data_IF_622352110567
#
_entry.id   IF_622352110567
#
_cell.length_a   1.000
_cell.length_b   1.000
_cell.length_c   1.000
_cell.angle_alpha   90.00
_cell.angle_beta   90.00
_cell.angle_gamma   90.00
#
_symmetry.space_group_name_H-M   'P 1'
#
loop_
_entity.id
_entity.type
_entity.pdbx_description
1 polymer ?
#
# COMPACT_ATOMS: atom_id res chain seq x y z
N UNK A 1 -41.15 -12.92 30.02
CA UNK A 1 -40.69 -14.19 30.04
C UNK A 1 -40.25 -14.21 27.97
N UNK A 2 -39.24 -13.41 27.79
CA UNK A 2 -38.53 -14.42 26.37
C UNK A 2 -37.45 -14.50 26.53
N UNK A 3 -37.09 -15.75 26.13
CA UNK A 3 -36.01 -16.51 26.10
C UNK A 3 -34.73 -15.55 25.29
N UNK A 4 -33.27 -15.81 26.15
CA UNK A 4 -32.65 -15.06 25.32
C UNK A 4 -31.63 -16.46 24.73
N UNK A 5 -31.03 -16.61 23.93
CA UNK A 5 -30.14 -17.96 23.47
C UNK A 5 -28.81 -17.24 23.27
N UNK A 6 -27.91 -17.72 24.17
CA UNK A 6 -26.53 -17.57 24.21
C UNK A 6 -25.94 -17.18 22.50
N UNK A 7 -25.40 -16.14 22.47
CA UNK A 7 -24.72 -16.03 21.61
C UNK A 7 -23.02 -17.25 21.85
N UNK A 8 -23.11 -18.11 20.51
CA UNK A 8 -21.96 -18.51 20.60
C UNK A 8 -20.62 -18.04 20.45
N UNK A 9 -19.49 -18.69 21.15
CA UNK A 9 -18.16 -18.35 21.62
C UNK A 9 -17.37 -18.98 20.41
N UNK A 10 -16.86 -19.08 19.47
CA UNK A 10 -16.35 -19.10 18.24
C UNK A 10 -14.90 -19.23 18.58
N UNK A 11 -14.60 -20.46 18.90
CA UNK A 11 -12.35 -21.03 19.48
C UNK A 11 -11.95 -20.78 17.95
N UNK A 12 -10.59 -20.43 18.02
CA UNK A 12 -9.74 -20.22 16.79
C UNK A 12 -9.54 -21.86 16.47
N UNK A 13 -10.04 -22.69 16.93
CA UNK A 13 -10.02 -24.08 16.16
C UNK A 13 -10.47 -24.15 14.85
N UNK A 14 -11.28 -23.30 14.31
CA UNK A 14 -11.96 -22.94 13.25
C UNK A 14 -11.39 -23.07 11.61
N UNK A 15 -9.37 -22.60 11.66
CA UNK A 15 -8.70 -22.38 10.83
C UNK A 15 -8.17 -23.56 10.54
N UNK A 16 -8.51 -24.59 10.76
CA UNK A 16 -8.39 -25.99 10.20
C UNK A 16 -9.65 -26.80 9.10
N UNK A 17 -10.44 -26.29 9.28
CA UNK A 17 -11.56 -26.58 8.35
C UNK A 17 -12.31 -25.75 7.38
N UNK A 18 -11.18 -25.35 6.77
CA UNK A 18 -11.60 -24.59 5.35
C UNK A 18 -11.84 -25.34 4.58
N UNK A 19 -12.43 -26.23 4.07
CA UNK A 19 -13.09 -27.08 2.91
C UNK A 19 -13.44 -26.16 1.65
N UNK A 20 -12.93 -25.59 1.14
CA UNK A 20 -13.39 -24.56 -0.30
C UNK A 20 -14.03 -25.69 -1.09
N UNK A 21 -15.18 -25.51 -1.24
CA UNK A 21 -15.93 -26.48 -1.85
C UNK A 21 -16.56 -24.98 -3.12
N UNK A 22 -16.01 -25.45 -4.70
CA UNK A 22 -16.61 -24.53 -5.73
C UNK A 22 -17.99 -24.83 -6.26
N UNK A 23 -18.52 -23.78 -6.52
CA UNK A 23 -19.47 -24.26 -7.75
C UNK A 23 -19.90 -22.80 -8.08
N UNK A 24 -20.90 -22.44 -9.14
CA UNK A 24 -20.37 -21.69 -10.36
C UNK A 24 -21.22 -20.26 -10.70
N UNK A 25 -20.31 -19.59 -11.43
CA UNK A 25 -21.04 -18.59 -12.22
C UNK A 25 -22.41 -18.39 -13.01
N UNK A 26 -22.71 -17.13 -13.13
CA UNK A 26 -23.83 -16.56 -14.03
C UNK A 26 -23.39 -15.59 -14.67
N UNK A 27 -23.33 -15.18 -15.70
CA UNK A 27 -22.85 -14.34 -16.63
C UNK A 27 -24.24 -13.71 -17.31
N UNK A 28 -24.42 -12.46 -17.44
CA UNK A 28 -25.14 -11.54 -18.81
C UNK A 28 -24.13 -10.44 -19.35
N UNK A 29 -24.00 -10.74 -20.65
CA UNK A 29 -23.49 -9.76 -21.77
C UNK A 29 -24.81 -8.89 -21.83
N UNK A 30 -24.60 -7.63 -22.13
CA UNK A 30 -25.29 -6.38 -23.41
C UNK A 30 -23.80 -6.02 -23.94
N UNK A 31 -24.41 -6.00 -25.31
CA UNK A 31 -23.87 -5.88 -25.96
C UNK A 31 -24.25 -4.36 -27.16
N UNK A 32 -23.68 -2.94 -27.26
CA UNK A 32 -24.25 -1.86 -28.83
C UNK A 32 -23.06 -1.00 -28.32
N UNK A 33 -22.25 -0.68 -29.02
CA UNK A 33 -21.95 -0.19 -30.53
C UNK A 33 -21.56 1.27 -30.45
N UNK A 34 -20.81 1.76 -31.22
CA UNK A 34 -19.51 2.72 -31.62
C UNK A 34 -20.82 3.86 -32.15
N UNK A 35 -20.02 5.51 -32.12
CA UNK A 35 -19.94 6.32 -32.91
C UNK A 35 -19.00 7.45 -32.50
N UNK A 36 -17.69 7.85 -33.48
CA UNK A 36 -17.27 8.93 -33.67
C UNK A 36 -17.12 8.99 -34.64
N UNK A 37 -17.17 10.43 -35.40
CA UNK A 37 -15.77 11.73 -35.53
C UNK A 37 -16.18 13.05 -35.38
N UNK A 38 -15.90 13.90 -35.11
CA UNK A 38 -14.82 15.34 -35.78
C UNK A 38 -13.92 16.21 -34.97
N UNK A 39 -13.43 16.64 -35.85
CA UNK A 39 -11.89 17.06 -35.38
C UNK A 39 -12.06 18.48 -34.92
N UNK A 40 -10.98 19.01 -34.71
CA UNK A 40 -9.69 19.90 -34.26
C UNK A 40 -10.71 21.56 -34.73
N UNK A 41 -10.04 22.34 -33.69
CA UNK A 41 -9.37 23.09 -33.77
C UNK A 41 -8.13 23.20 -32.23
N UNK A 42 -7.11 23.17 -32.33
CA UNK A 42 -6.28 23.41 -30.98
C UNK A 42 -6.34 25.13 -31.01
N UNK A 43 -6.75 25.00 -29.52
CA UNK A 43 -6.95 26.24 -28.59
C UNK A 43 -5.59 26.24 -28.21
N UNK A 44 -4.68 26.62 -28.27
CA UNK A 44 -3.15 27.18 -27.37
C UNK A 44 -3.50 27.30 -25.96
N UNK A 45 -4.10 26.66 -24.76
CA UNK A 45 -4.11 27.14 -23.68
C UNK A 45 -3.14 27.63 -22.96
N UNK A 46 -3.71 28.59 -23.04
CA UNK A 46 -3.14 29.62 -21.89
C UNK A 46 -2.92 28.84 -20.26
N UNK A 47 -1.96 28.09 -20.07
CA UNK A 47 -2.05 26.98 -18.36
C UNK A 47 -1.51 28.37 -17.96
N UNK A 48 -2.43 29.05 -16.76
CA UNK A 48 -2.33 29.88 -15.66
C UNK A 48 -1.45 29.52 -14.79
N UNK A 49 -0.24 29.48 -14.96
CA UNK A 49 1.18 28.46 -14.15
C UNK A 49 1.41 29.74 -13.73
N UNK A 50 1.21 29.47 -11.95
CA UNK A 50 1.34 29.94 -10.97
C UNK A 50 2.69 29.30 -10.16
N UNK A 51 3.62 29.07 -10.94
CA UNK A 51 4.84 28.59 -10.63
C UNK A 51 6.10 29.74 -10.14
N UNK A 52 6.67 28.56 -9.05
CA UNK A 52 8.42 29.12 -8.63
C UNK A 52 8.76 29.71 -10.26
N UNK A 53 9.27 30.78 -9.97
CA UNK A 53 9.72 31.57 -11.22
C UNK A 53 11.61 31.96 -10.60
N UNK A 54 12.14 30.98 -11.86
CA UNK A 54 13.79 31.50 -11.32
C UNK A 54 13.89 32.00 -13.30
N UNK A 55 14.78 33.01 -12.88
CA UNK A 55 15.30 33.48 -14.35
C UNK A 55 16.57 34.06 -13.62
N UNK A 56 17.39 33.05 -14.08
CA UNK A 56 19.57 33.62 -13.39
C UNK A 56 20.26 33.27 -14.59
N UNK A 57 21.40 33.81 -14.87
CA UNK A 57 22.48 33.39 -15.82
C UNK A 57 23.46 32.96 -15.00
N UNK A 58 24.07 31.66 -15.80
CA UNK A 58 25.09 30.91 -15.18
C UNK A 58 26.34 31.46 -14.73
N UNK A 59 26.41 31.37 -13.87
CA UNK A 59 27.85 32.38 -13.58
C UNK A 59 29.37 30.88 -13.59
N UNK A 60 28.69 29.71 -14.03
CA UNK A 60 29.44 29.01 -13.39
C UNK A 60 31.49 29.01 -14.50
N UNK A 61 32.35 29.07 -13.92
CA UNK A 61 33.78 29.16 -14.77
C UNK A 61 34.47 27.75 -14.71
N UNK A 62 34.24 26.86 -14.54
CA UNK A 62 34.71 25.41 -15.00
C UNK A 62 34.27 24.38 -14.90
N UNK A 63 33.63 23.34 -15.44
CA UNK A 63 33.04 21.89 -15.38
C UNK A 63 31.95 21.80 -16.28
N UNK A 64 31.30 20.67 -16.47
CA UNK A 64 29.97 19.87 -17.24
C UNK A 64 28.99 19.67 -16.32
N UNK A 65 28.46 21.12 -16.08
CA UNK A 65 26.69 21.06 -15.12
C UNK A 65 25.67 20.94 -16.00
N UNK A 66 24.88 19.78 -15.24
CA UNK A 66 23.76 19.30 -15.47
C UNK A 66 22.36 21.07 -15.48
N UNK A 67 21.74 21.22 -16.37
CA UNK A 67 20.22 22.09 -16.37
C UNK A 67 19.51 21.35 -14.37
N UNK A 68 19.15 20.25 -14.78
CA UNK A 68 18.49 19.75 -13.83
C UNK A 68 19.28 20.03 -11.95
N UNK A 69 20.52 19.86 -12.16
CA UNK A 69 21.33 19.58 -11.09
C UNK A 69 21.39 21.13 -10.59
N UNK A 70 21.75 22.40 -11.40
CA UNK A 70 22.19 23.46 -11.84
C UNK A 70 20.60 24.43 -10.87
N UNK A 71 19.64 24.14 -11.30
CA UNK A 71 18.31 24.83 -10.93
C UNK A 71 17.79 24.03 -9.87
N UNK A 72 18.02 23.01 -8.97
CA UNK A 72 18.15 22.43 -8.18
C UNK A 72 18.77 22.69 -7.10
N UNK A 73 20.22 23.82 -7.07
CA UNK A 73 20.68 23.97 -6.24
C UNK A 73 20.16 25.24 -5.94
N UNK A 74 19.51 26.17 -6.66
CA UNK A 74 19.18 27.35 -6.10
C UNK A 74 17.37 28.09 -5.68
N UNK A 75 17.02 26.71 -5.72
CA UNK A 75 15.65 26.47 -5.36
C UNK A 75 15.09 25.94 -4.38
N UNK A 76 15.50 26.33 -3.19
CA UNK A 76 15.44 26.03 -1.75
C UNK A 76 13.93 24.86 -1.72
N UNK A 77 13.48 24.29 -1.02
CA UNK A 77 12.55 22.92 -1.30
C UNK A 77 11.60 22.50 -2.36
N UNK A 78 12.19 22.74 -3.53
CA UNK A 78 11.89 22.01 -4.81
C UNK A 78 12.76 21.14 -5.04
N UNK A 79 12.19 19.72 -4.89
CA UNK A 79 12.96 18.10 -5.39
C UNK A 79 13.18 18.14 -6.94
N UNK A 80 14.53 17.39 -6.96
CA UNK A 80 15.47 17.93 -8.45
C UNK A 80 14.38 16.99 -8.95
N UNK A 81 13.31 15.79 -8.94
CA UNK A 81 12.40 15.33 -9.92
C UNK A 81 11.57 16.09 -10.07
N UNK A 82 11.01 17.27 -9.29
CA UNK A 82 10.06 18.35 -9.89
C UNK A 82 10.42 19.10 -10.53
N UNK A 83 11.98 19.08 -10.84
CA UNK A 83 12.44 20.12 -11.72
C UNK A 83 12.73 19.64 -12.99
N UNK A 84 13.39 18.26 -13.29
CA UNK A 84 13.36 17.25 -14.19
C UNK A 84 11.61 17.09 -14.93
N UNK A 85 10.44 17.19 -14.16
CA UNK A 85 9.00 17.50 -14.93
C UNK A 85 8.81 18.70 -15.25
N UNK A 86 9.34 19.67 -14.78
CA UNK A 86 8.88 21.14 -15.43
C UNK A 86 9.87 20.70 -16.99
N UNK A 87 11.11 20.24 -16.45
CA UNK A 87 12.18 20.39 -18.30
C UNK A 87 11.33 19.64 -19.18
N UNK A 88 10.48 18.42 -18.58
CA UNK A 88 9.79 17.76 -19.60
C UNK A 88 8.90 18.04 -20.08
N UNK A 89 8.19 19.10 -19.32
CA UNK A 89 6.70 19.95 -19.64
C UNK A 89 6.82 20.67 -20.72
N UNK A 90 8.04 21.59 -21.05
CA UNK A 90 8.33 22.45 -22.08
C UNK A 90 8.42 24.08 -20.86
N UNK A 91 8.41 24.05 -19.58
CA UNK A 91 9.01 25.04 -18.69
C UNK A 91 10.18 25.43 -18.20
N UNK A 92 10.65 25.16 -18.78
CA UNK A 92 12.07 25.25 -18.64
C UNK A 92 12.58 25.76 -20.25
N UNK A 93 13.67 26.80 -20.11
CA UNK A 93 14.36 27.42 -21.52
C UNK A 93 15.52 27.93 -20.85
N UNK A 94 16.81 27.98 -22.34
CA UNK A 94 17.93 27.88 -21.83
C UNK A 94 18.29 29.67 -23.12
N UNK A 95 18.52 30.42 -23.02
CA UNK A 95 18.56 31.24 -23.82
C UNK A 95 17.57 31.71 -25.02
N UNK A 96 16.25 31.26 -24.28
CA UNK A 96 15.13 31.29 -25.00
C UNK A 96 14.67 30.67 -25.68
N UNK A 97 15.29 29.30 -25.71
CA UNK A 97 15.08 28.06 -26.38
C UNK A 97 14.53 27.20 -25.36
N UNK A 98 13.16 26.74 -25.16
CA UNK A 98 12.67 25.39 -24.61
C UNK A 98 13.80 24.26 -24.36
N UNK A 99 13.73 23.88 -23.49
CA UNK A 99 14.48 22.32 -23.42
C UNK A 99 13.11 21.37 -22.35
N UNK A 100 13.63 20.55 -23.39
CA UNK A 100 12.89 19.00 -22.97
C UNK A 100 13.70 18.01 -22.47
N UNK A 101 15.00 17.87 -22.30
CA UNK A 101 15.99 16.61 -22.47
C UNK A 101 16.54 17.56 -21.05
N UNK A 102 16.18 16.60 -19.96
CA UNK A 102 16.88 16.47 -18.05
C UNK A 102 18.10 16.51 -18.49
N UNK A 103 18.77 15.83 -19.15
CA UNK A 103 20.43 15.52 -19.10
C UNK A 103 21.13 16.97 -20.01
N UNK A 104 20.22 17.86 -20.31
CA UNK A 104 21.03 19.26 -21.12
C UNK A 104 21.67 19.53 -20.09
N UNK A 105 23.08 20.42 -20.48
CA UNK A 105 24.33 21.47 -19.67
C UNK A 105 23.87 22.65 -19.93
N UNK A 106 24.03 23.23 -19.26
CA UNK A 106 24.78 24.75 -19.11
C UNK A 106 25.90 25.42 -19.07
N UNK A 107 26.40 26.39 -19.71
CA UNK A 107 27.52 27.08 -19.86
C UNK A 107 27.63 28.43 -19.24
N UNK A 108 28.47 28.68 -18.53
CA UNK A 108 28.89 30.06 -18.11
C UNK A 108 28.36 31.17 -19.22
N UNK A 109 27.30 32.33 -18.47
CA UNK A 109 26.64 33.05 -19.38
C UNK A 109 25.34 32.64 -20.14
N UNK A 110 24.96 31.82 -19.93
CA UNK A 110 23.83 30.98 -20.29
C UNK A 110 22.46 31.46 -19.38
N UNK A 111 21.72 32.49 -20.51
CA UNK A 111 20.10 32.80 -19.47
C UNK A 111 19.24 31.65 -19.15
N UNK A 112 18.97 31.50 -17.61
CA UNK A 112 18.19 29.92 -17.17
C UNK A 112 16.73 30.37 -17.06
N UNK A 113 15.70 30.62 -17.72
CA UNK A 113 14.25 30.80 -16.97
C UNK A 113 13.33 29.41 -16.90
N UNK A 114 12.93 29.30 -15.84
CA UNK A 114 12.56 27.68 -15.27
C UNK A 114 11.06 28.25 -14.75
N UNK A 115 10.13 27.72 -14.59
CA UNK A 115 8.80 27.51 -14.29
C UNK A 115 8.39 26.36 -13.93
N UNK A 116 8.81 26.54 -12.40
CA UNK A 116 8.29 25.21 -11.62
C UNK A 116 7.31 25.07 -10.76
N UNK A 117 6.14 24.03 -12.01
CA UNK A 117 5.09 23.86 -11.66
C UNK A 117 4.70 23.70 -10.11
N UNK A 118 4.04 24.22 -10.06
CA UNK A 118 3.26 24.09 -8.72
C UNK A 118 2.94 22.54 -8.08
N UNK A 119 2.77 21.93 -7.15
CA UNK A 119 2.89 20.75 -6.77
C UNK A 119 1.34 21.19 -6.83
N UNK A 120 0.03 20.38 -7.57
CA UNK A 120 -1.12 20.50 -7.40
C UNK A 120 -1.66 19.82 -6.63
N UNK A 121 -2.63 20.03 -5.33
CA UNK A 121 -2.56 19.42 -4.50
C UNK A 121 -3.61 17.68 -4.59
N UNK A 122 -2.84 16.95 -4.36
CA UNK A 122 -3.72 15.65 -4.93
C UNK A 122 -4.76 15.41 -4.08
N UNK A 123 -6.28 15.74 -4.86
CA UNK A 123 -7.64 15.53 -4.80
C UNK A 123 -8.21 14.68 -4.99
N UNK A 124 -9.03 14.07 -4.32
CA UNK A 124 -9.94 13.11 -4.40
C UNK A 124 -11.18 13.71 -4.98
N UNK A 125 -11.24 12.87 -6.28
CA UNK A 125 -12.92 13.24 -6.62
C UNK A 125 -13.69 11.54 -6.56
N UNK A 126 -14.71 11.59 -6.85
CA UNK A 126 -15.55 11.03 -6.50
C UNK A 126 -15.46 10.19 -8.03
N UNK A 127 -15.17 8.68 -7.87
CA UNK A 127 -15.14 7.63 -9.23
C UNK A 127 -15.98 6.20 -8.52
N UNK A 128 -16.78 6.45 -9.93
CA UNK A 128 -17.63 4.72 -9.90
C UNK A 128 -16.70 3.83 -9.99
N UNK A 129 -16.10 3.71 -8.81
CA UNK A 129 -15.47 2.28 -8.62
C UNK A 129 -16.25 1.31 -7.91
N UNK A 130 -16.47 -0.57 -8.33
CA UNK A 130 -16.63 -0.91 -7.36
C UNK A 130 -16.24 -1.78 -6.14
N UNK A 131 -17.00 -1.60 -5.28
CA UNK A 131 -16.07 -1.74 -3.47
C UNK A 131 -17.03 -3.15 -3.11
N UNK A 132 -16.18 -4.18 -2.91
CA UNK A 132 -16.53 -5.38 -1.77
C UNK A 132 -16.70 -5.51 -0.37
N UNK A 133 -18.29 -4.74 -0.43
CA UNK A 133 -18.67 -3.93 0.82
C UNK A 133 -18.84 -5.17 2.06
N UNK A 134 -18.14 -5.68 2.94
CA UNK A 134 -18.51 -6.64 4.09
C UNK A 134 -19.35 -6.34 5.34
N UNK A 135 -19.49 -5.00 5.38
CA UNK A 135 -20.33 -4.46 6.23
C UNK A 135 -20.36 -2.73 6.18
N UNK A 136 -21.53 -2.49 5.99
CA UNK A 136 -22.13 -1.06 6.16
C UNK A 136 -23.38 -0.75 7.22
N UNK A 137 -23.57 0.39 7.67
CA UNK A 137 -24.33 0.86 8.10
C UNK A 137 -24.30 2.83 8.31
N UNK A 138 -24.53 3.26 9.07
CA UNK A 138 -25.09 4.84 9.04
C UNK A 138 -23.35 5.45 9.63
N UNK A 139 -22.74 4.50 9.96
CA UNK A 139 -21.81 5.37 11.04
C UNK A 139 -20.33 4.95 10.03
N UNK A 140 -20.08 3.50 10.13
CA UNK A 140 -19.16 2.99 9.51
C UNK A 140 -19.50 1.92 7.87
N UNK A 141 -18.08 2.22 7.43
CA UNK A 141 -18.21 0.66 6.09
C UNK A 141 -16.90 -0.16 6.04
N UNK A 142 -17.21 -1.26 6.30
CA UNK A 142 -16.12 -2.21 6.05
C UNK A 142 -15.80 -2.63 4.77
N UNK A 143 -14.93 -2.75 4.37
CA UNK A 143 -14.52 -3.02 3.36
C UNK A 143 -13.30 -3.92 2.62
N UNK A 144 -13.65 -4.93 1.76
CA UNK A 144 -12.30 -6.01 1.55
C UNK A 144 -11.80 -5.35 -0.06
N UNK A 145 -10.74 -5.03 0.65
CA UNK A 145 -9.50 -4.05 -0.73
C UNK A 145 -9.13 -5.08 -1.67
N UNK A 146 -9.17 -5.12 -2.62
CA UNK A 146 -8.59 -5.79 -3.72
C UNK A 146 -6.89 -5.52 -3.34
N UNK A 147 -6.15 -6.52 -3.63
CA UNK A 147 -4.79 -6.38 -3.96
C UNK A 147 -4.41 -5.41 -5.75
N UNK A 148 -3.57 -4.29 -4.97
CA UNK A 148 -2.82 -3.76 -6.54
C UNK A 148 -3.83 -2.70 -6.21
N UNK A 149 -5.16 -2.03 -5.73
CA UNK A 149 -5.43 -0.93 -5.27
C UNK A 149 -5.20 -0.20 -4.20
N UNK A 150 -4.67 1.19 -4.29
CA UNK A 150 -4.05 2.21 -3.20
C UNK A 150 -5.35 2.78 -2.72
N UNK A 151 -5.11 2.89 -1.24
CA UNK A 151 -6.00 3.55 -0.52
C UNK A 151 -6.03 4.93 -0.77
N UNK A 152 -5.29 5.63 -0.72
CA UNK A 152 -5.34 6.92 -0.90
C UNK A 152 -4.53 7.75 -2.20
N UNK A 153 -4.69 8.49 -3.08
CA UNK A 153 -4.30 9.67 -3.80
C UNK A 153 -2.63 9.88 -3.31
N UNK A 154 -1.96 9.35 -4.13
CA UNK A 154 -0.53 9.10 -4.19
C UNK A 154 0.76 9.33 -5.16
N UNK A 155 1.69 10.29 -5.42
CA UNK A 155 2.33 10.47 -6.95
C UNK A 155 2.40 9.10 -7.21
N UNK A 156 2.29 9.03 -8.83
CA UNK A 156 1.82 7.66 -9.46
C UNK A 156 0.79 7.08 -9.56
N UNK A 157 -0.54 7.38 -8.83
CA UNK A 157 -1.42 7.15 -8.23
C UNK A 157 -3.07 8.36 -8.26
N UNK A 158 -2.83 8.90 -8.94
CA UNK A 158 -3.33 10.29 -8.32
C UNK A 158 -5.00 10.02 -8.32
N UNK A 159 -5.61 8.98 -8.61
CA UNK A 159 -6.69 8.64 -9.54
C UNK A 159 -7.14 7.19 -9.12
N UNK A 160 -8.61 6.40 -9.21
CA UNK A 160 -8.57 5.01 -8.94
C UNK A 160 -8.15 4.36 -7.72
N UNK A 161 -8.31 4.78 -6.87
CA UNK A 161 -8.31 4.79 -5.10
C UNK A 161 -9.39 4.40 -4.89
N UNK A 162 -9.08 3.37 -3.28
CA UNK A 162 -10.20 3.25 -2.76
C UNK A 162 -11.07 4.41 -2.45
N UNK A 163 -10.01 5.35 -1.62
CA UNK A 163 -11.02 6.87 -1.35
C UNK A 163 -12.25 7.06 -2.33
N UNK A 164 -11.25 7.43 -3.73
CA UNK A 164 -12.04 7.65 -4.79
C UNK A 164 -13.45 7.04 -5.31
N UNK A 165 -13.43 5.47 -5.30
CA UNK A 165 -14.56 4.71 -5.01
C UNK A 165 -15.27 5.19 -3.79
N UNK A 166 -15.07 5.16 -2.25
CA UNK A 166 -15.50 5.82 -1.05
C UNK A 166 -16.28 7.01 -1.39
N UNK A 167 -15.83 8.14 -1.60
CA UNK A 167 -16.15 8.88 -2.07
C UNK A 167 -17.62 9.54 -2.86
N UNK A 168 -17.70 8.54 -3.86
CA UNK A 168 -18.88 7.52 -4.70
C UNK A 168 -20.27 7.23 -4.28
N UNK A 169 -19.33 6.06 -3.77
CA UNK A 169 -20.29 4.80 -2.89
C UNK A 169 -21.29 6.12 -1.48
N UNK A 170 -20.52 6.20 -1.12
CA UNK A 170 -21.23 7.26 0.51
C UNK A 170 -21.69 8.40 -0.28
N UNK A 171 -21.67 9.46 -1.38
CA UNK A 171 -22.09 10.65 -2.01
C UNK A 171 -21.22 11.62 -0.95
N UNK A 172 -20.30 11.34 -0.55
CA UNK A 172 -19.36 12.49 0.07
C UNK A 172 -18.62 13.72 -0.70
N UNK A 173 -18.53 14.67 0.01
CA UNK A 173 -18.32 15.51 -0.96
C UNK A 173 -16.82 15.91 -1.60
N UNK A 174 -16.20 16.06 -2.49
CA UNK A 174 -14.94 16.29 -2.95
C UNK A 174 -14.12 16.67 -1.57
N UNK A 175 -13.22 16.28 -0.87
CA UNK A 175 -12.37 16.60 -0.13
C UNK A 175 -11.10 17.21 -0.78
N UNK A 176 -10.93 18.37 -0.69
CA UNK A 176 -9.54 19.35 -1.03
C UNK A 176 -8.63 18.94 0.00
N UNK A 177 -7.35 18.89 0.38
CA UNK A 177 -6.21 18.55 1.12
C UNK A 177 -5.86 20.11 1.32
N UNK A 178 -6.33 20.29 2.16
CA UNK A 178 -5.95 21.85 3.08
C UNK A 178 -5.32 21.23 4.26
N UNK A 179 -4.53 21.91 4.53
CA UNK A 179 -3.93 22.14 6.19
C UNK A 179 -4.70 23.10 6.84
N UNK A 180 -4.60 22.49 8.07
CA UNK A 180 -3.97 23.28 9.00
C UNK A 180 -3.67 22.60 10.37
N UNK A 181 -2.78 22.82 11.46
CA UNK A 181 -2.24 22.61 12.50
C UNK A 181 -3.00 21.21 13.24
N UNK A 182 -2.14 20.47 13.82
CA UNK A 182 -2.25 19.10 15.10
C UNK A 182 -2.41 18.19 14.11
N UNK A 183 -1.90 17.13 14.64
CA UNK A 183 -1.79 15.62 15.29
C UNK A 183 -0.44 14.95 14.81
N UNK A 184 0.62 15.11 15.58
CA UNK A 184 1.40 14.28 16.01
C UNK A 184 1.10 12.84 16.26
N UNK A 185 0.33 12.01 15.71
CA UNK A 185 0.18 10.40 15.65
C UNK A 185 0.03 9.30 14.80
N UNK A 186 -0.01 9.83 13.71
CA UNK A 186 -0.93 9.44 12.75
C UNK A 186 -0.19 9.40 11.45
N UNK A 187 0.10 8.09 10.76
CA UNK A 187 1.04 7.72 9.08
C UNK A 187 2.27 8.48 9.06
N UNK A 188 3.32 8.04 8.78
CA UNK A 188 4.82 8.27 8.59
C UNK A 188 5.02 8.85 7.57
N UNK A 189 4.03 9.74 6.28
CA UNK A 189 4.03 10.64 5.29
C UNK A 189 4.13 12.22 6.07
N UNK A 190 5.04 12.08 6.53
CA UNK A 190 5.39 13.53 7.18
C UNK A 190 4.93 14.62 5.59
N UNK A 191 4.94 14.58 4.49
CA UNK A 191 4.92 15.06 3.10
C UNK A 191 3.15 15.14 2.73
N UNK A 192 2.01 14.65 3.25
CA UNK A 192 0.97 15.26 2.73
C UNK A 192 0.09 15.09 4.10
N UNK A 193 0.04 16.46 4.32
CA UNK A 193 -1.15 17.01 4.92
C UNK A 193 -2.30 17.08 4.24
N UNK A 194 -2.95 15.45 3.46
CA UNK A 194 -4.09 15.45 2.77
C UNK A 194 -4.96 14.98 3.97
N UNK A 195 -6.71 15.62 3.84
CA UNK A 195 -7.79 15.46 4.75
C UNK A 195 -8.28 13.86 4.27
N UNK A 196 -8.63 13.38 4.70
CA UNK A 196 -8.84 11.49 4.91
C UNK A 196 -9.98 11.63 4.67
N UNK A 197 -10.77 11.32 3.69
CA UNK A 197 -13.01 11.44 4.13
C UNK A 197 -12.57 9.95 4.73
N UNK A 198 -12.81 9.39 6.07
CA UNK A 198 -13.26 8.86 6.64
C UNK A 198 -12.33 7.65 6.77
N UNK A 199 -10.92 7.65 6.34
CA UNK A 199 -10.21 6.78 6.37
C UNK A 199 -9.30 6.63 7.78
N UNK A 200 -8.83 5.99 8.79
CA UNK A 200 -7.99 6.09 10.20
C UNK A 200 -7.27 5.11 9.86
N UNK A 201 -7.07 4.65 8.99
CA UNK A 201 -5.47 3.68 9.02
C UNK A 201 -5.91 2.59 7.08
N UNK A 202 -5.07 2.45 6.85
CA UNK A 202 -4.60 2.26 5.56
C UNK A 202 -3.61 0.62 5.18
N UNK A 203 -4.16 -0.43 4.11
CA UNK A 203 -3.26 -1.40 3.67
C UNK A 203 -2.56 -0.90 2.40
N UNK A 204 -1.21 -1.10 2.46
CA UNK A 204 -0.21 -1.02 0.95
C UNK A 204 -1.29 -1.47 -0.03
N UNK A 205 -0.50 -0.92 -1.27
CA UNK A 205 -1.27 -1.21 -2.35
C UNK A 205 -1.21 -2.90 -2.72
N UNK A 206 -0.04 -3.37 -2.26
CA UNK A 206 -0.23 -4.95 -2.55
C UNK A 206 -0.73 -6.21 -1.63
N UNK A 207 -1.26 -5.55 -0.61
CA UNK A 207 -2.19 -5.91 0.78
C UNK A 207 -3.61 -6.14 0.19
N UNK A 208 -3.91 -7.08 0.44
CA UNK A 208 -5.54 -7.13 0.68
C UNK A 208 -6.42 -7.29 1.98
N UNK A 209 -7.51 -7.32 2.12
CA UNK A 209 -8.38 -7.34 2.70
C UNK A 209 -9.03 -6.11 3.77
N UNK A 210 -9.68 -6.66 4.81
CA UNK A 210 -10.49 -5.82 5.54
C UNK A 210 -9.80 -4.42 6.03
N UNK A 211 -10.79 -2.91 6.04
CA UNK A 211 -10.70 -2.40 6.24
C UNK A 211 -11.94 -1.19 6.54
N UNK A 212 -11.94 -1.06 7.68
CA UNK A 212 -13.06 0.42 7.95
C UNK A 212 -12.63 1.42 7.54
N UNK A 213 -13.65 2.34 7.78
CA UNK A 213 -14.13 3.62 7.04
C UNK A 213 -15.11 4.19 7.60
N UNK A 214 -14.91 5.46 8.57
CA UNK A 214 -15.70 5.91 8.82
C UNK A 214 -16.71 6.96 8.26
N UNK A 215 -17.75 6.95 8.07
CA UNK A 215 -18.99 7.53 7.44
C UNK A 215 -19.40 9.09 8.06
N UNK A 216 -18.91 8.95 9.18
CA UNK A 216 -19.13 10.72 10.00
C UNK A 216 -17.78 10.74 10.53
N UNK A 217 -17.86 12.32 11.47
CA UNK A 217 -16.97 12.65 11.87
C UNK A 217 -16.05 12.05 13.65
N UNK A 218 -18.17 11.96 14.00
CA UNK A 218 -17.55 11.27 15.42
C UNK A 218 -17.25 9.66 15.53
N UNK A 219 -17.90 9.44 14.23
CA UNK A 219 -17.19 7.96 14.21
C UNK A 219 -16.03 7.69 13.83
N UNK A 220 -15.01 8.78 12.56
CA UNK A 220 -13.73 8.94 12.35
C UNK A 220 -12.52 9.23 13.73
N UNK A 221 -13.52 10.09 14.93
CA UNK A 221 -12.58 10.29 16.38
C UNK A 221 -12.48 8.81 16.79
N UNK A 222 -13.33 8.90 17.02
CA UNK A 222 -13.81 7.81 17.97
C UNK A 222 -12.78 5.54 17.24
N UNK A 223 -13.08 6.17 16.05
CA UNK A 223 -12.44 5.12 15.30
C UNK A 223 -10.62 5.41 15.45
N UNK A 224 -10.08 6.65 15.36
CA UNK A 224 -8.75 6.83 15.54
C UNK A 224 -8.03 6.64 16.72
N UNK A 225 -9.29 7.22 17.82
CA UNK A 225 -9.00 6.59 19.49
C UNK A 225 -8.10 5.52 19.35
N UNK A 226 -9.57 4.62 18.77
CA UNK A 226 -9.18 3.36 18.98
C UNK A 226 -7.64 2.20 18.52
N UNK A 227 -7.05 3.01 17.46
CA UNK A 227 -6.28 3.15 16.34
C UNK A 227 -5.30 3.50 17.48
N UNK A 228 -5.29 4.29 18.17
CA UNK A 228 -4.23 5.20 18.75
C UNK A 228 -3.77 4.51 20.46
N UNK A 229 -5.60 4.13 20.90
CA UNK A 229 -4.59 3.26 21.96
C UNK A 229 -4.72 1.49 21.89
N UNK A 230 -4.92 1.10 20.50
CA UNK A 230 -4.08 0.03 20.18
C UNK A 230 -5.40 -1.25 20.52
N UNK A 231 -6.63 -0.80 20.62
CA UNK A 231 -7.46 -1.44 21.39
C UNK A 231 -8.21 -2.20 19.90
N UNK A 232 -7.76 -2.16 18.79
CA UNK A 232 -8.33 -2.70 17.42
C UNK A 232 -8.18 -4.12 17.41
N UNK A 233 -8.88 -5.15 17.05
CA UNK A 233 -8.00 -6.27 16.56
C UNK A 233 -7.83 -6.45 15.21
N UNK A 234 -6.52 -6.25 15.08
CA UNK A 234 -6.01 -6.60 13.17
C UNK A 234 -5.26 -7.69 12.94
N UNK A 235 -5.61 -8.47 12.48
CA UNK A 235 -5.16 -10.09 11.83
C UNK A 235 -4.71 -10.26 10.50
N UNK A 236 -3.31 -10.61 10.46
CA UNK A 236 -3.44 -10.75 8.71
C UNK A 236 -2.95 -12.13 8.65
N UNK A 237 -2.86 -12.68 7.55
CA UNK A 237 -2.46 -14.32 7.17
C UNK A 237 -1.08 -13.68 5.84
N UNK A 238 0.08 -14.30 5.93
CA UNK A 238 1.05 -14.34 5.21
C UNK A 238 1.83 -16.00 4.32
N UNK A 239 2.33 -15.49 3.51
CA UNK A 239 3.55 -16.84 3.35
C UNK A 239 4.90 -16.15 3.37
N UNK A 240 5.44 -16.94 4.20
CA UNK A 240 6.64 -16.87 3.97
C UNK A 240 7.66 -17.58 3.36
N UNK A 241 8.88 -17.08 2.71
CA UNK A 241 10.05 -17.36 2.29
C UNK A 241 11.01 -18.35 3.33
N UNK A 242 10.60 -19.58 3.52
CA UNK A 242 10.70 -20.49 4.71
C UNK A 242 10.11 -20.19 5.74
N UNK A 243 10.68 -20.52 7.00
CA UNK A 243 9.82 -20.92 7.95
C UNK A 243 10.51 -20.19 9.34
N UNK A 244 9.57 -19.12 10.13
CA UNK A 244 10.32 -18.40 11.59
C UNK A 244 10.46 -19.38 12.36
N UNK A 245 11.72 -19.11 13.03
CA UNK A 245 12.20 -19.92 13.94
C UNK A 245 12.81 -18.98 15.21
N UNK A 246 12.20 -18.84 16.28
CA UNK A 246 10.93 -19.90 16.54
C UNK A 246 9.57 -19.74 16.19
N UNK A 247 8.81 -20.84 15.81
CA UNK A 247 7.19 -21.07 15.12
C UNK A 247 6.41 -19.98 16.01
N UNK A 248 6.15 -19.09 16.63
CA UNK A 248 5.73 -17.82 17.46
C UNK A 248 6.45 -17.05 17.74
N UNK A 249 6.18 -15.87 18.24
CA UNK A 249 6.92 -14.78 18.91
C UNK A 249 6.33 -13.80 19.10
N UNK A 250 6.80 -12.35 19.71
CA UNK A 250 6.63 -10.99 19.51
C UNK A 250 7.87 -10.36 18.54
N UNK A 251 7.68 -9.70 17.93
CA UNK A 251 8.94 -8.74 17.40
C UNK A 251 8.77 -7.08 17.55
N UNK A 252 9.33 -6.65 18.30
CA UNK A 252 9.53 -5.25 18.77
C UNK A 252 10.71 -4.27 18.59
N UNK A 253 10.80 -4.19 17.05
CA UNK A 253 12.17 -3.72 16.27
C UNK A 253 11.00 -2.34 15.80
N UNK A 254 11.77 -1.05 16.10
CA UNK A 254 11.85 -0.04 16.10
C UNK A 254 11.67 0.16 14.05
N UNK A 255 10.30 0.81 13.47
CA UNK A 255 10.79 0.63 12.32
C UNK A 255 10.82 2.28 11.85
N UNK A 256 11.68 2.35 10.59
CA UNK A 256 12.19 3.68 10.35
C UNK A 256 12.59 3.48 8.39
N UNK A 257 12.59 4.84 8.00
CA UNK A 257 12.89 4.45 6.53
C UNK A 257 14.49 3.83 6.23
N UNK A 258 14.65 3.26 5.06
CA UNK A 258 15.61 2.60 4.67
C UNK A 258 16.60 3.91 4.55
N UNK A 259 17.80 3.92 4.56
CA UNK A 259 18.44 4.73 3.97
C UNK A 259 19.14 4.71 2.55
N UNK A 260 19.10 3.04 2.39
CA UNK A 260 19.67 2.73 0.96
C UNK A 260 18.56 2.37 0.13
N UNK A 261 17.46 2.42 0.18
CA UNK A 261 16.56 2.38 -0.45
C UNK A 261 14.96 3.16 -0.12
N UNK A 262 14.84 4.27 -0.92
CA UNK A 262 13.54 5.32 -0.66
C UNK A 262 12.22 4.73 -0.32
N UNK A 263 12.01 3.51 -0.79
CA UNK A 263 10.96 2.62 -1.04
C UNK A 263 10.38 1.91 -0.21
N UNK A 264 11.36 1.69 1.00
CA UNK A 264 11.44 0.49 1.65
C UNK A 264 11.45 1.28 2.94
N UNK A 265 11.15 0.81 3.84
CA UNK A 265 10.88 0.61 5.29
C UNK A 265 12.14 -0.22 5.71
N UNK A 266 12.40 -0.16 7.15
CA UNK A 266 14.02 -0.88 7.62
C UNK A 266 13.09 -0.80 8.97
N UNK A 267 13.35 -2.22 9.97
CA UNK A 267 13.56 -2.88 11.39
C UNK A 267 14.77 -2.27 11.33
N UNK A 268 14.84 -1.19 12.57
CA UNK A 268 16.25 -1.09 13.13
C UNK A 268 16.39 -0.76 14.26
N UNK A 269 17.27 -2.47 14.72
CA UNK A 269 18.07 -2.50 16.40
C UNK A 269 18.44 -1.50 16.69
N UNK A 270 17.79 -0.79 17.90
CA UNK A 270 18.49 0.31 18.60
C UNK A 270 17.93 1.31 19.51
N UNK A 271 19.04 2.49 19.67
CA UNK A 271 18.14 3.53 20.47
C UNK A 271 17.08 4.32 19.62
N UNK A 272 15.78 4.39 19.48
CA UNK A 272 15.47 5.57 19.27
C UNK A 272 15.85 6.90 18.80
N UNK A 273 16.96 7.47 19.10
CA UNK A 273 17.74 8.92 19.33
C UNK A 273 18.44 8.61 18.25
N UNK A 274 18.82 7.99 17.23
CA UNK A 274 19.65 7.96 16.00
C UNK A 274 18.35 8.45 14.85
N UNK A 275 17.57 8.74 14.59
CA UNK A 275 16.64 9.35 13.80
C UNK A 275 15.67 8.68 13.41
N UNK A 276 14.64 8.91 13.33
CA UNK A 276 12.90 8.32 12.36
C UNK A 276 12.32 7.46 12.54
N UNK A 277 12.97 6.13 13.30
CA UNK A 277 12.58 4.58 13.35
C UNK A 277 11.28 5.28 14.67
N UNK A 278 10.25 4.75 14.84
CA UNK A 278 9.19 4.69 15.41
C UNK A 278 9.01 3.10 16.16
N UNK A 279 8.25 3.31 17.21
CA UNK A 279 8.57 1.84 17.90
C UNK A 279 6.60 1.26 17.52
N UNK A 280 7.70 -0.51 16.43
CA UNK A 280 6.74 -1.30 16.33
C UNK A 280 6.70 -2.82 16.89
N UNK A 281 5.65 -2.98 17.14
CA UNK A 281 5.42 -4.21 17.77
C UNK A 281 4.16 -5.29 16.15
N UNK A 282 4.54 -6.38 16.36
CA UNK A 282 3.76 -7.65 15.77
C UNK A 282 4.26 -8.91 16.43
N UNK A 283 3.00 -9.42 16.80
CA UNK A 283 3.12 -11.48 17.30
C UNK A 283 2.65 -11.90 15.89
N UNK A 284 3.63 -13.18 16.00
CA UNK A 284 3.42 -13.57 14.79
C UNK A 284 3.19 -15.30 15.25
N UNK A 285 2.81 -16.11 14.71
CA UNK A 285 2.56 -17.19 14.58
C UNK A 285 2.69 -18.16 13.73
N UNK A 286 2.71 -18.76 13.56
CA UNK A 286 3.42 -20.03 12.49
C UNK A 286 1.89 -21.23 12.30
N UNK A 287 0.67 -21.11 11.84
CA UNK A 287 -0.21 -21.82 11.38
C UNK A 287 -0.25 -23.13 10.74
N UNK A 288 0.68 -23.41 9.54
CA UNK A 288 0.91 -24.23 9.24
C UNK A 288 2.53 -23.82 8.29
N UNK A 289 3.00 -25.65 8.43
CA UNK A 289 4.42 -25.59 7.31
C UNK A 289 4.38 -25.92 6.37
N UNK A 290 4.73 -25.16 5.37
CA UNK A 290 4.15 -25.91 3.81
C UNK A 290 5.20 -26.40 3.06
N UNK A 291 5.00 -27.33 2.21
CA UNK A 291 6.19 -27.56 1.17
C UNK A 291 7.49 -28.18 1.40
N UNK A 292 6.89 -28.74 2.33
CA UNK A 292 8.33 -29.41 3.81
C UNK A 292 9.41 -28.46 4.29
N UNK A 293 8.51 -27.38 4.82
CA UNK A 293 9.27 -26.04 5.39
C UNK A 293 10.01 -25.22 4.41
N UNK A 294 9.78 -25.48 3.30
CA UNK A 294 10.21 -24.22 1.73
C UNK A 294 9.30 -23.08 2.14
N UNK A 295 8.01 -22.89 2.92
CA UNK A 295 7.57 -21.76 3.05
C UNK A 295 6.40 -22.29 4.44
N UNK A 296 5.83 -21.26 5.05
CA UNK A 296 5.04 -21.11 6.13
C UNK A 296 3.50 -20.67 5.81
N UNK A 297 2.76 -20.73 6.23
CA UNK A 297 1.38 -19.67 6.53
C UNK A 297 1.44 -19.61 7.71
N UNK A 298 1.47 -18.13 8.12
CA UNK A 298 2.04 -17.06 8.89
C UNK A 298 0.89 -16.22 9.66
N UNK A 299 0.36 -16.38 10.73
CA UNK A 299 -0.93 -15.35 11.61
C UNK A 299 -0.16 -14.24 12.01
N UNK A 300 -0.47 -12.80 11.78
CA UNK A 300 0.16 -11.66 12.21
C UNK A 300 -0.84 -10.85 13.25
N UNK A 301 -0.65 -10.67 14.25
CA UNK A 301 -1.66 -9.55 14.99
C UNK A 301 -0.59 -8.32 15.58
N UNK A 302 -1.28 -7.24 14.86
CA UNK A 302 -0.86 -6.35 14.72
C UNK A 302 -0.92 -4.95 15.96
N UNK A 303 0.13 -5.17 16.78
CA UNK A 303 0.19 -4.19 18.33
C UNK A 303 0.23 -2.45 17.79
N UNK A 304 0.97 -2.33 16.73
CA UNK A 304 0.94 -1.27 15.86
C UNK A 304 0.94 -1.19 14.57
N UNK A 305 0.68 0.15 14.18
CA UNK A 305 0.34 -0.32 12.60
C UNK A 305 1.44 0.86 11.79
N UNK A 306 2.70 0.65 11.31
CA UNK A 306 4.02 1.32 11.12
C UNK A 306 3.75 1.27 9.44
N UNK A 307 4.02 1.94 8.38
CA UNK A 307 3.86 1.40 6.83
C UNK A 307 5.10 -0.06 6.40
N UNK A 308 4.34 -0.82 5.70
CA UNK A 308 4.96 -1.89 5.39
C UNK A 308 5.70 -3.03 6.52
N UNK A 309 5.28 -2.43 8.19
CA UNK A 309 5.60 -2.90 9.30
C UNK A 309 5.30 -4.48 9.18
N UNK A 310 4.57 -5.43 8.87
CA UNK A 310 4.66 -6.93 8.66
C UNK A 310 6.17 -7.18 7.58
N UNK A 311 6.22 -6.79 6.75
CA UNK A 311 6.98 -6.81 5.52
C UNK A 311 8.46 -6.82 6.06
N UNK A 312 8.46 -5.56 6.41
CA UNK A 312 9.91 -5.07 7.06
C UNK A 312 10.14 -6.73 8.30
N UNK A 313 9.29 -6.69 9.16
CA UNK A 313 9.27 -7.32 10.70
C UNK A 313 9.87 -9.19 9.84
N UNK A 314 9.05 -9.45 8.80
CA UNK A 314 9.38 -10.85 8.19
C UNK A 314 11.02 -10.67 7.39
N UNK A 315 11.64 -9.64 6.90
CA UNK A 315 12.89 -9.22 6.37
C UNK A 315 13.62 -9.38 7.35
N UNK A 316 13.26 -8.98 8.37
CA UNK A 316 14.25 -8.40 9.63
C UNK A 316 14.39 -9.92 10.58
N UNK A 317 13.43 -10.77 10.56
CA UNK A 317 13.86 -12.58 10.78
C UNK A 317 14.18 -13.02 9.78
N UNK A 318 14.94 -12.91 8.72
CA UNK A 318 15.34 -13.65 7.93
C UNK A 318 13.94 -14.54 6.95
N UNK A 319 12.96 -14.40 6.74
CA UNK A 319 11.65 -14.86 6.19
C UNK A 319 10.65 -14.01 5.65
N UNK A 320 11.55 -13.46 4.48
CA UNK A 320 10.69 -12.69 3.82
C UNK A 320 9.39 -12.69 3.06
N UNK A 321 8.22 -11.95 3.02
CA UNK A 321 7.40 -12.29 2.23
C UNK A 321 7.21 -13.09 0.94
N UNK A 322 6.25 -14.29 0.38
CA UNK A 322 6.84 -14.56 -0.62
C UNK A 322 6.27 -13.60 -1.23
N UNK A 323 6.72 -13.20 -2.81
CA UNK A 323 6.46 -12.28 -3.85
C UNK A 323 6.79 -11.07 -3.29
N UNK A 324 7.46 -10.81 -2.16
CA UNK A 324 7.64 -9.35 -1.97
C UNK A 324 9.01 -9.50 -2.42
N UNK A 325 9.13 -8.95 -3.72
CA UNK A 325 10.29 -8.06 -4.40
C UNK A 325 10.88 -7.38 -4.10
N UNK A 326 10.07 -6.14 -3.10
CA UNK A 326 10.89 -5.00 -2.48
C UNK A 326 11.78 -5.44 -1.08
N UNK A 327 10.95 -6.21 -0.54
CA UNK A 327 11.60 -7.09 1.24
C UNK A 327 12.76 -8.13 0.81
N UNK A 328 13.16 -8.74 -0.40
CA UNK A 328 13.67 -10.09 -0.83
C UNK A 328 12.87 -11.04 -0.41
N UNK A 329 11.74 -11.64 -0.59
CA UNK A 329 11.07 -12.28 -0.87
C UNK A 329 11.08 -13.00 -2.61
N UNK A 330 11.84 -12.84 -2.66
CA UNK A 330 11.41 -12.81 -4.84
C UNK A 330 11.24 -13.92 -5.41
N UNK A 331 11.13 -13.91 -6.40
CA UNK A 331 10.53 -15.20 -7.06
C UNK A 331 11.85 -16.40 -7.28
N UNK A 332 13.13 -16.26 -7.08
CA UNK A 332 14.43 -16.69 -7.19
C UNK A 332 14.56 -17.33 -5.76
N UNK A 333 14.07 -16.70 -5.19
CA UNK A 333 14.28 -17.23 -3.39
C UNK A 333 13.62 -18.05 -3.15
N UNK A 334 11.92 -17.45 -2.93
CA UNK A 334 11.13 -18.82 -2.95
C UNK A 334 11.32 -20.47 -3.75
N UNK A 335 11.27 -20.17 -5.15
CA UNK A 335 11.91 -21.32 -5.71
C UNK A 335 12.47 -22.09 -5.48
N UNK A 336 13.98 -21.62 -4.80
CA UNK A 336 15.30 -22.14 -4.39
C UNK A 336 14.84 -22.80 -3.40
N UNK A 337 13.68 -22.55 -2.23
CA UNK A 337 13.59 -23.11 -1.41
C UNK A 337 12.30 -24.19 -1.43
N UNK A 338 11.35 -24.19 -2.01
CA UNK A 338 10.36 -24.86 -2.82
C UNK A 338 11.04 -26.19 -3.58
N UNK A 339 11.52 -25.52 -4.56
CA UNK A 339 11.89 -26.91 -5.49
C UNK A 339 12.71 -28.21 -4.45
N UNK A 340 13.48 -27.64 -3.82
CA UNK A 340 13.95 -29.21 -3.08
C UNK A 340 12.79 -29.99 -2.01
N UNK A 341 11.75 -29.55 -1.64
CA UNK A 341 11.32 -30.00 -0.77
C UNK A 341 9.62 -30.47 -1.50
N UNK A 342 9.21 -30.45 -2.21
CA UNK A 342 8.20 -30.71 -3.34
C UNK A 342 8.46 -31.82 -4.66
N UNK A 343 7.40 -32.59 -4.61
CA UNK A 343 7.36 -33.67 -5.66
C UNK A 343 8.01 -33.07 -7.04
N UNK A 344 8.47 -34.00 -8.42
CA UNK A 344 8.85 -33.03 -9.60
C UNK A 344 7.40 -32.86 -10.05
N UNK A 345 6.01 -33.80 -10.21
CA UNK A 345 5.36 -33.45 -10.48
C UNK A 345 4.56 -32.22 -10.16
N UNK A 346 5.20 -31.99 -8.93
CA UNK A 346 4.19 -30.38 -8.79
C UNK A 346 5.29 -29.06 -8.49
N UNK A 347 6.25 -29.42 -9.25
CA UNK A 347 7.36 -28.23 -9.55
C UNK A 347 6.85 -27.65 -10.63
N UNK A 348 6.34 -27.39 -11.67
CA UNK A 348 5.96 -27.21 -13.02
C UNK A 348 4.43 -25.68 -12.62
N UNK A 349 3.71 -27.17 -11.38
CA UNK A 349 2.58 -26.04 -11.08
C UNK A 349 3.15 -24.67 -10.22
N UNK A 350 3.94 -25.19 -9.20
CA UNK A 350 4.76 -23.92 -8.34
C UNK A 350 5.42 -23.14 -8.93
N UNK A 351 5.89 -23.44 -10.00
CA UNK A 351 7.27 -22.58 -10.91
C UNK A 351 5.87 -21.77 -11.41
N UNK A 352 5.32 -21.76 -12.64
CA UNK A 352 4.00 -21.00 -13.11
C UNK A 352 3.52 -20.00 -11.73
N UNK A 353 3.09 -20.70 -10.96
CA UNK A 353 2.11 -19.59 -9.79
C UNK A 353 3.16 -19.30 -9.13
N UNK A 354 3.90 -19.29 -8.83
CA UNK A 354 5.57 -18.53 -8.00
C UNK A 354 5.52 -17.17 -9.57
N UNK A 355 5.52 -17.82 -10.66
CA UNK A 355 6.19 -16.50 -11.88
C UNK A 355 4.72 -15.46 -11.93
N UNK A 356 3.91 -16.26 -11.40
CA UNK A 356 2.65 -14.96 -11.69
C UNK A 356 2.75 -13.79 -10.32
N UNK A 357 3.11 -14.31 -8.90
CA UNK A 357 3.09 -13.73 -7.96
C UNK A 357 3.97 -12.27 -7.88
N UNK A 358 3.16 -11.07 -8.25
CA UNK A 358 3.89 -9.43 -8.30
C UNK A 358 3.62 -8.76 -6.90
N UNK A 359 3.22 -9.52 -6.06
CA UNK A 359 3.00 -8.64 -4.82
C UNK A 359 3.55 -9.76 -3.43
N UNK A 360 3.59 -8.93 -2.49
CA UNK A 360 3.49 -10.03 -1.13
C UNK A 360 2.15 -10.54 -0.41
N UNK A 361 2.68 -11.37 -0.59
CA UNK A 361 1.67 -13.00 -0.29
C UNK A 361 0.87 -12.75 1.19
N UNK A 362 -0.01 -11.41 1.57
CA UNK A 362 0.11 -10.29 2.24
C UNK A 362 -1.72 -10.12 2.48
N UNK A 363 -2.61 -10.36 3.45
CA UNK A 363 -3.71 -10.42 3.83
C UNK A 363 -4.77 -10.08 4.98
N UNK A 364 -5.02 -9.01 5.07
CA UNK A 364 -6.15 -8.51 6.21
C UNK A 364 -6.78 -9.32 6.74
N UNK A 365 -7.02 -10.49 7.29
CA UNK A 365 -8.18 -11.73 7.12
C UNK A 365 -9.14 -11.25 8.34
N UNK A 366 -8.76 -10.66 9.61
CA UNK A 366 -10.06 -9.89 10.76
C UNK A 366 -9.56 -8.87 11.28
N UNK A 367 -10.56 -8.30 11.01
CA UNK A 367 -10.72 -6.75 11.83
C UNK A 367 -11.91 -7.04 12.94
N UNK A 368 -11.20 -6.06 13.96
CA UNK A 368 -12.28 -6.50 15.14
C UNK A 368 -12.20 -5.05 15.89
N UNK A 369 -13.44 -4.29 16.35
CA UNK A 369 -13.43 -2.74 17.10
C UNK A 369 -14.38 -2.37 17.69
N UNK A 370 -14.84 -1.32 18.21
CA UNK A 370 -15.90 -1.15 18.99
C UNK A 370 -16.25 -0.20 18.64
N UNK A 371 -17.97 -0.66 17.68
CA UNK A 371 -18.75 0.46 17.33
C UNK A 371 -18.84 1.49 17.62
N UNK A 372 -18.73 2.62 16.99
CA UNK A 372 -18.84 3.96 17.41
C UNK A 372 -19.21 4.67 18.15
N UNK A 373 -20.97 4.43 17.66
CA UNK A 373 -22.33 4.47 18.24
C UNK A 373 -22.83 3.57 18.94
N UNK A 374 -22.81 2.24 18.98
CA UNK A 374 -23.67 1.42 19.98
C UNK A 374 -22.96 0.89 20.98
N UNK A 375 -21.16 1.10 21.17
CA UNK A 375 -20.39 0.69 21.89
C UNK A 375 -19.96 -1.25 21.75
N UNK A 376 -20.66 -1.89 21.00
CA UNK A 376 -20.63 -2.71 20.64
C UNK A 376 -19.42 -3.56 19.67
N UNK A 377 -18.38 -4.17 20.73
CA UNK A 377 -17.26 -5.08 20.00
C UNK A 377 -17.69 -6.15 18.56
N UNK A 378 -17.69 -5.46 17.42
CA UNK A 378 -17.78 -5.96 16.51
C UNK A 378 -16.76 -6.89 15.37
N UNK A 379 -16.99 -7.89 15.22
CA UNK A 379 -15.77 -8.47 14.50
C UNK A 379 -15.91 -8.96 13.00
N UNK A 380 -15.29 -8.89 12.03
CA UNK A 380 -15.16 -9.44 10.45
C UNK A 380 -14.60 -10.37 10.16
N UNK A 381 -14.37 -10.89 9.60
CA UNK A 381 -13.33 -12.05 8.50
C UNK A 381 -13.64 -11.96 7.29
N UNK A 382 -12.41 -11.97 6.35
CA UNK A 382 -12.78 -12.44 4.78
C UNK A 382 -12.26 -13.65 4.30
N UNK A 383 -12.27 -14.35 3.34
CA UNK A 383 -11.51 -15.23 2.81
C UNK A 383 -10.19 -14.51 2.38
N UNK A 384 -9.47 -15.09 1.70
CA UNK A 384 -8.28 -14.86 1.23
C UNK A 384 -8.26 -14.50 0.02
N UNK A 385 -7.90 -14.10 -1.10
CA UNK A 385 -8.07 -13.65 -2.19
C UNK A 385 -7.50 -14.89 -3.32
N UNK A 386 -8.44 -15.33 -4.60
CA UNK A 386 -7.93 -16.62 -5.52
C UNK A 386 -6.75 -16.20 -5.49
N UNK A 387 -5.76 -15.82 -5.32
CA UNK A 387 -3.96 -15.95 -6.32
C UNK A 387 -3.35 -16.80 -4.59
N UNK A 388 -3.65 -15.70 -3.49
CA UNK A 388 -3.22 -16.55 -2.08
C UNK A 388 -4.13 -17.50 -1.99
N UNK A 389 -4.75 -18.19 -2.28
CA UNK A 389 -5.77 -19.01 -1.63
C UNK A 389 -5.04 -20.27 -2.61
N UNK A 390 -4.99 -20.05 -3.62
CA UNK A 390 -4.26 -21.41 -5.02
C UNK A 390 -3.00 -21.90 -4.09
N UNK A 391 -1.87 -20.46 -4.44
CA UNK A 391 -1.15 -21.10 -3.66
C UNK A 391 -0.73 -21.54 -2.32
N UNK A 392 -1.67 -21.16 -1.85
CA UNK A 392 -1.20 -22.17 -0.18
C UNK A 392 -2.25 -23.58 -0.47
N UNK A 393 -3.01 -23.51 -1.18
CA UNK A 393 -3.59 -25.10 -1.67
C UNK A 393 -3.01 -25.88 -2.44
N UNK A 394 -1.83 -25.63 -3.01
CA UNK A 394 -1.08 -26.18 -3.91
C UNK A 394 0.13 -26.27 -2.85
N UNK A 395 0.92 -25.62 -2.07
CA UNK A 395 1.87 -25.83 -1.05
C UNK A 395 1.96 -26.76 -0.05
N UNK A 396 0.22 -26.48 0.41
CA UNK A 396 -0.18 -27.65 1.15
C UNK A 396 -0.25 -29.21 0.79
N UNK A 397 -0.22 -29.64 -0.13
CA UNK A 397 -0.92 -30.58 -0.81
C UNK A 397 0.56 -30.92 -1.77
N UNK A 398 1.61 -30.33 -1.57
CA UNK A 398 3.03 -30.88 -2.15
C UNK A 398 4.34 -30.81 -1.58
N UNK A 399 4.07 -31.14 0.18
CA UNK A 399 4.82 -31.24 0.45
C UNK A 399 5.17 -32.72 0.91
N UNK A 400 6.17 -32.95 0.57
CA UNK A 400 6.86 -34.66 0.65
C UNK A 400 6.37 -34.74 2.20
N UNK A 401 5.79 -35.88 2.11
CA UNK A 401 5.56 -36.71 3.90
C UNK A 401 6.87 -37.04 3.78
N UNK A 402 7.46 -37.19 4.69
CA UNK A 402 8.07 -37.80 5.71
C UNK A 402 7.56 -39.33 5.55
N UNK A 403 7.88 -40.59 5.02
CA UNK A 403 8.06 -41.60 5.18
C UNK A 403 8.73 -41.65 6.55
N UNK A 404 8.34 -41.95 7.55
CA UNK A 404 8.77 -42.02 9.07
C UNK A 404 9.27 -43.25 8.81
#
# INVERSE_FOLDING_TARGET
>A
MLSISPVPSFSLTSVKSLRFSFFPKVSKFITATSQTPNSTPETITRVNNSGLKLNETVEVTKGKLRLDSWISSRVHGVSRARVQSSIRQGLVSVNGQVIDKVSHNVKAGDEVYCMISKLQPLRAEAEDIPLDIVYEDQHVLVVNKPPHMVVHPAPGNPSGTLVNGILHHCSLPCVAAYSDEEEETFSDDEEMSSVRPGIVHRLDKGTSGLLVVAKDEYSHAHLAEQFKLHTIERVYISLTCGVPSPSQGRIDVPIGRDSNNRIRMAAIPGSLSRGRARHAASRYKVIETLAGGGSALVEWRLETGRTHQIRAHAKYMGVPLLGDEVYGGTKSMALSLLQKRVSRSDQEEIINLVSRMDRPCLHAIVLGFEHPCTGETIKFSCPPPPDLAEIVGLLRRSGRQKVE
#
